data_IF_985663725706
#
_entry.id   IF_985663725706
#
_cell.length_a   1.000
_cell.length_b   1.000
_cell.length_c   1.000
_cell.angle_alpha   90.00
_cell.angle_beta   90.00
_cell.angle_gamma   90.00
#
_symmetry.space_group_name_H-M   'P 1'
#
loop_
_entity.id
_entity.type
_entity.pdbx_description
1 polymer ?
#
# COMPACT_ATOMS: atom_id res chain seq x y z
N UNK A 1 -28.10 29.29 -54.03
CA UNK A 1 -27.70 29.43 -52.70
C UNK A 1 -28.21 28.33 -51.77
N UNK A 2 -26.74 27.75 -51.66
CA UNK A 2 -26.53 26.25 -50.97
C UNK A 2 -25.60 26.89 -49.24
N UNK A 3 -26.97 25.95 -48.74
CA UNK A 3 -26.80 26.36 -47.66
C UNK A 3 -25.70 25.42 -46.67
N UNK A 4 -24.73 25.78 -46.07
CA UNK A 4 -24.04 25.13 -45.45
C UNK A 4 -24.40 24.79 -43.81
N UNK A 5 -24.16 23.60 -43.25
CA UNK A 5 -24.53 22.71 -42.32
C UNK A 5 -23.42 22.49 -41.66
N UNK A 6 -22.84 23.63 -40.81
CA UNK A 6 -21.90 23.06 -39.18
C UNK A 6 -22.23 22.09 -38.18
N UNK A 7 -22.36 21.30 -38.93
CA UNK A 7 -21.89 19.94 -37.64
C UNK A 7 -21.29 20.18 -36.02
N UNK A 8 -21.98 20.64 -35.30
CA UNK A 8 -20.70 20.52 -33.96
C UNK A 8 -20.94 19.30 -33.13
N UNK A 9 -19.45 18.82 -33.30
CA UNK A 9 -18.99 17.51 -32.87
C UNK A 9 -18.83 17.83 -31.11
N UNK A 10 -20.03 17.85 -30.14
CA UNK A 10 -19.43 17.99 -29.18
C UNK A 10 -19.09 16.56 -28.73
N UNK A 11 -17.50 17.01 -27.99
CA UNK A 11 -16.49 16.24 -27.34
C UNK A 11 -17.25 16.12 -26.14
N UNK A 12 -17.88 15.12 -25.37
CA UNK A 12 -18.21 14.56 -24.05
C UNK A 12 -16.98 14.29 -23.36
N UNK A 13 -16.57 15.20 -22.27
CA UNK A 13 -15.58 14.59 -21.21
C UNK A 13 -16.25 13.91 -20.46
N UNK A 14 -15.19 12.60 -20.60
CA UNK A 14 -15.83 11.72 -19.27
C UNK A 14 -14.96 11.99 -18.29
N UNK A 15 -15.67 12.84 -17.12
CA UNK A 15 -14.61 13.15 -15.84
C UNK A 15 -14.76 11.67 -15.64
N UNK A 16 -13.65 11.21 -15.24
CA UNK A 16 -13.44 10.10 -13.82
C UNK A 16 -13.91 10.92 -12.52
N UNK A 17 -15.22 10.76 -12.15
CA UNK A 17 -15.63 10.93 -11.01
C UNK A 17 -14.98 10.23 -9.55
N UNK A 18 -13.98 10.74 -8.73
CA UNK A 18 -13.14 9.95 -8.20
C UNK A 18 -14.37 10.38 -6.93
N UNK A 19 -15.13 9.35 -6.50
CA UNK A 19 -15.79 9.10 -5.49
C UNK A 19 -15.05 9.05 -3.70
N UNK A 20 -15.11 10.06 -3.13
CA UNK A 20 -14.47 9.78 -2.26
C UNK A 20 -15.27 8.40 -1.18
N UNK A 21 -13.85 8.38 -0.76
CA UNK A 21 -13.77 7.09 0.32
C UNK A 21 -15.19 7.27 2.08
N UNK A 22 -15.89 6.26 1.54
CA UNK A 22 -16.85 6.55 2.82
C UNK A 22 -16.03 6.02 3.90
N UNK A 23 -16.06 7.08 5.39
CA UNK A 23 -15.63 6.95 6.28
C UNK A 23 -16.74 6.36 7.56
N UNK A 24 -17.55 5.50 6.96
CA UNK A 24 -18.43 5.09 8.02
C UNK A 24 -17.55 3.41 8.75
N UNK A 25 -17.42 3.20 9.46
CA UNK A 25 -16.97 2.19 9.81
C UNK A 25 -15.30 2.18 9.99
N UNK A 26 -14.65 2.96 9.13
CA UNK A 26 -13.36 3.17 9.42
C UNK A 26 -12.50 4.39 10.06
N UNK A 27 -11.74 3.60 11.03
CA UNK A 27 -10.52 4.33 11.76
C UNK A 27 -9.19 4.49 10.92
N UNK A 28 -9.21 6.12 10.77
CA UNK A 28 -8.18 6.95 10.38
C UNK A 28 -6.75 6.96 10.84
N UNK A 29 -5.76 5.84 11.01
CA UNK A 29 -4.44 6.34 11.58
C UNK A 29 -3.29 6.84 10.83
N UNK A 30 -3.67 7.38 9.37
CA UNK A 30 -2.86 8.87 8.77
C UNK A 30 -3.69 9.60 8.15
N UNK A 31 -3.47 10.59 8.32
CA UNK A 31 -4.15 11.97 7.90
C UNK A 31 -2.77 12.88 6.73
N UNK A 32 -2.52 12.79 6.16
CA UNK A 32 -1.89 13.89 5.83
C UNK A 32 -0.68 13.60 6.49
N UNK A 33 0.03 14.37 6.87
CA UNK A 33 1.41 14.77 7.60
C UNK A 33 0.84 14.38 9.35
N UNK A 34 -0.03 13.93 9.93
CA UNK A 34 -0.54 13.48 11.23
C UNK A 34 -0.54 11.69 10.84
N UNK A 35 -0.62 11.11 12.26
CA UNK A 35 -0.76 10.03 12.72
C UNK A 35 0.61 9.07 12.75
N UNK A 36 1.47 9.68 13.50
CA UNK A 36 2.71 9.14 13.72
C UNK A 36 2.89 8.33 14.89
N UNK A 37 1.77 9.00 15.75
CA UNK A 37 1.62 8.93 16.70
C UNK A 37 0.54 7.42 17.15
N UNK A 38 0.04 6.55 15.96
CA UNK A 38 -0.73 5.54 16.10
C UNK A 38 0.04 4.31 15.54
N UNK A 39 1.29 4.81 15.49
CA UNK A 39 2.47 3.67 15.23
C UNK A 39 3.17 3.35 16.35
N UNK A 40 3.91 2.33 16.00
CA UNK A 40 5.39 2.04 16.96
C UNK A 40 6.31 1.74 16.49
N UNK A 41 7.23 3.04 15.85
CA UNK A 41 8.61 2.53 14.85
C UNK A 41 9.59 1.63 15.36
N UNK A 42 9.54 0.79 14.06
CA UNK A 42 11.49 0.03 14.73
C UNK A 42 12.30 -0.12 13.19
N UNK A 43 13.26 -0.26 13.59
CA UNK A 43 14.60 -0.16 13.21
C UNK A 43 15.00 1.45 12.55
N UNK A 44 16.09 1.88 11.67
CA UNK A 44 16.22 2.87 12.06
C UNK A 44 15.99 4.05 10.64
N UNK A 45 14.48 3.56 10.04
CA UNK A 45 13.64 4.15 8.87
C UNK A 45 13.60 5.88 9.38
N UNK A 46 14.26 6.63 9.21
CA UNK A 46 13.64 8.23 9.30
C UNK A 46 12.28 8.73 9.17
N UNK A 47 11.42 7.91 9.80
CA UNK A 47 9.86 8.31 9.73
C UNK A 47 9.65 9.90 10.21
N UNK A 48 9.06 10.71 9.46
CA UNK A 48 8.89 11.70 10.09
C UNK A 48 7.56 12.76 9.02
N UNK A 49 7.20 13.28 9.54
CA UNK A 49 5.84 14.22 8.94
C UNK A 49 6.75 15.35 7.69
N UNK A 50 6.40 15.50 6.46
CA UNK A 50 6.64 16.35 5.62
C UNK A 50 5.57 16.22 4.63
N UNK A 51 5.25 17.52 3.94
CA UNK A 51 4.49 17.48 2.55
C UNK A 51 3.19 16.99 2.49
N UNK A 52 2.29 16.96 3.65
CA UNK A 52 1.38 16.84 3.61
C UNK A 52 1.56 15.45 3.61
N UNK A 53 2.51 14.19 4.28
CA UNK A 53 2.34 12.89 4.50
C UNK A 53 3.12 12.28 5.61
N UNK A 54 2.90 11.04 6.06
CA UNK A 54 4.09 10.53 6.83
C UNK A 54 5.43 9.92 5.84
N UNK A 55 6.55 10.47 5.89
CA UNK A 55 7.51 9.89 4.98
C UNK A 55 8.94 8.82 6.03
N UNK A 56 9.50 8.28 5.07
CA UNK A 56 10.71 7.75 5.18
C UNK A 56 11.61 7.71 3.64
N UNK A 57 13.09 8.13 3.99
CA UNK A 57 14.06 8.14 2.60
C UNK A 57 15.24 7.74 3.41
N UNK A 58 15.30 7.69 4.68
CA UNK A 58 16.70 7.11 4.64
C UNK A 58 16.70 5.75 6.14
N UNK A 59 18.05 5.39 5.75
CA UNK A 59 18.11 4.21 6.93
C UNK A 59 18.32 2.64 6.32
N UNK A 60 18.95 2.11 7.15
CA UNK A 60 18.99 0.80 6.57
C UNK A 60 17.74 -0.01 6.46
N UNK A 61 16.64 0.33 7.04
CA UNK A 61 15.03 -0.26 6.66
C UNK A 61 14.48 0.13 7.56
N UNK A 62 13.27 -0.38 8.10
CA UNK A 62 11.61 0.00 9.47
C UNK A 62 10.68 -0.16 9.25
N UNK A 63 10.00 -0.21 10.17
CA UNK A 63 8.41 -0.39 10.25
C UNK A 63 7.75 0.51 10.68
N UNK A 64 6.95 1.09 10.30
CA UNK A 64 5.79 1.53 11.35
C UNK A 64 4.50 0.74 11.80
N UNK A 65 4.64 0.17 13.19
CA UNK A 65 3.92 -0.89 13.26
C UNK A 65 2.93 -0.87 14.20
N UNK A 66 1.52 -1.01 13.79
CA UNK A 66 0.09 -0.73 14.42
C UNK A 66 0.12 -0.79 15.48
N UNK A 67 -0.67 -0.36 16.70
CA UNK A 67 -0.38 -0.15 18.16
C UNK A 67 -1.30 -1.75 18.30
N UNK A 68 -2.51 -1.53 17.84
CA UNK A 68 -3.65 -2.74 17.79
C UNK A 68 -3.21 -3.87 16.86
N UNK A 69 -3.77 -5.02 17.53
CA UNK A 69 -3.89 -6.46 16.59
C UNK A 69 -4.95 -6.63 15.75
N UNK A 70 -5.16 -7.37 14.43
CA UNK A 70 -6.67 -7.31 13.83
C UNK A 70 -6.29 -8.44 13.31
N UNK A 71 -7.56 -9.08 13.33
CA UNK A 71 -7.39 -10.75 12.87
C UNK A 71 -8.62 -10.70 11.51
N UNK A 72 -9.60 -9.61 11.26
CA UNK A 72 -10.40 -9.87 10.42
C UNK A 72 -10.32 -8.26 10.33
N UNK A 73 -10.04 -7.63 8.70
CA UNK A 73 -10.01 -6.26 8.25
C UNK A 73 -9.60 -5.65 7.30
N UNK A 74 -10.36 -4.80 6.77
CA UNK A 74 -9.82 -3.92 5.50
C UNK A 74 -8.63 -2.93 5.99
N UNK A 75 -8.00 -2.78 4.90
CA UNK A 75 -6.66 -1.38 4.63
C UNK A 75 -7.35 -0.72 3.82
N UNK A 76 -7.37 0.57 3.53
CA UNK A 76 -6.80 1.03 2.63
C UNK A 76 -5.97 2.56 2.99
N UNK A 77 -4.75 2.82 1.74
CA UNK A 77 -3.74 3.03 1.82
C UNK A 77 -3.68 3.64 0.82
N UNK A 78 -2.99 5.06 0.89
CA UNK A 78 -2.57 5.80 0.27
C UNK A 78 -1.15 6.08 -0.21
N UNK A 79 -0.01 5.96 -1.22
CA UNK A 79 0.90 5.96 -1.08
C UNK A 79 1.74 6.35 -2.22
N UNK A 80 3.03 6.97 -1.93
CA UNK A 80 3.56 7.34 -3.26
C UNK A 80 5.17 6.86 -2.91
N UNK A 81 5.18 6.24 -3.93
CA UNK A 81 6.26 5.26 -4.12
C UNK A 81 7.66 5.83 -4.87
N UNK A 82 9.06 6.08 -4.35
CA UNK A 82 9.60 6.52 -6.40
C UNK A 82 9.91 5.07 -6.69
N UNK A 83 10.63 5.53 -8.07
CA UNK A 83 11.10 4.37 -8.64
C UNK A 83 11.76 3.31 -8.24
N UNK A 84 12.36 3.55 -7.30
CA UNK A 84 13.58 2.83 -6.70
C UNK A 84 13.00 1.98 -5.18
N UNK A 85 11.71 2.72 -4.94
CA UNK A 85 11.41 2.16 -3.82
C UNK A 85 11.13 0.70 -3.14
N UNK A 86 11.86 0.28 -2.12
CA UNK A 86 11.21 -1.12 -1.49
C UNK A 86 10.64 -0.79 -0.29
N UNK A 87 9.12 -1.00 -0.60
CA UNK A 87 8.12 -1.10 0.82
C UNK A 87 6.75 -2.30 0.84
N UNK A 88 6.28 -2.24 1.51
CA UNK A 88 4.99 -2.72 1.87
C UNK A 88 4.06 -2.70 2.82
N UNK A 89 2.77 -3.44 2.78
CA UNK A 89 1.74 -3.52 3.95
C UNK A 89 2.03 -4.84 4.47
N UNK A 90 2.44 -5.13 5.18
CA UNK A 90 2.64 -6.34 6.26
C UNK A 90 1.13 -6.78 6.93
N UNK A 91 0.49 -7.62 7.01
CA UNK A 91 -0.81 -8.31 7.24
C UNK A 91 -0.54 -9.18 8.70
N UNK A 92 -1.27 -9.35 9.67
CA UNK A 92 -1.22 -10.33 10.75
C UNK A 92 0.18 -10.57 10.72
N UNK A 93 1.16 -9.57 11.50
CA UNK A 93 2.50 -9.87 11.61
C UNK A 93 2.58 -10.46 13.10
N UNK A 94 3.55 -11.37 13.31
CA UNK A 94 3.44 -12.58 14.19
C UNK A 94 4.48 -12.41 15.42
N UNK A 95 5.67 -11.71 14.97
CA UNK A 95 6.57 -10.99 16.13
C UNK A 95 6.81 -9.41 15.24
N UNK A 96 6.20 -8.51 15.82
CA UNK A 96 6.95 -7.05 15.54
C UNK A 96 8.20 -6.89 15.53
N UNK A 97 9.12 -7.76 16.58
CA UNK A 97 10.13 -7.59 17.17
C UNK A 97 11.11 -7.96 15.87
N UNK A 98 10.58 -8.63 14.81
CA UNK A 98 11.60 -9.25 14.22
C UNK A 98 10.70 -9.39 12.78
N UNK A 99 10.17 -8.43 11.91
CA UNK A 99 9.16 -8.61 10.86
C UNK A 99 10.06 -8.91 9.61
N UNK A 100 9.08 -10.34 8.89
CA UNK A 100 10.03 -11.08 7.79
C UNK A 100 8.50 -11.19 6.90
N UNK A 101 8.64 -11.71 5.30
CA UNK A 101 7.76 -11.90 4.65
C UNK A 101 7.17 -13.10 4.91
N UNK A 102 7.78 -14.46 5.75
CA UNK A 102 7.36 -15.47 6.06
C UNK A 102 6.46 -15.57 7.54
N UNK A 103 6.94 -14.45 7.82
CA UNK A 103 6.00 -14.18 9.82
C UNK A 103 5.04 -13.29 9.22
N UNK A 104 4.33 -12.87 8.47
CA UNK A 104 3.41 -12.03 8.25
C UNK A 104 2.90 -12.09 6.25
N UNK A 105 2.23 -11.50 5.76
CA UNK A 105 1.48 -11.56 4.43
C UNK A 105 1.84 -10.25 3.97
N UNK A 106 3.41 -9.63 3.28
CA UNK A 106 3.61 -8.75 2.91
C UNK A 106 2.93 -8.75 1.15
N UNK A 107 2.04 -6.87 1.82
CA UNK A 107 2.00 -6.70 0.25
C UNK A 107 2.65 -5.86 0.00
N UNK A 108 2.89 -6.32 -0.98
CA UNK A 108 4.35 -5.59 -1.91
C UNK A 108 4.52 -4.31 -2.55
N UNK A 109 5.45 -3.26 -2.13
CA UNK A 109 5.92 -2.07 -3.26
C UNK A 109 7.08 -2.24 -3.39
N UNK A 110 7.62 -2.87 -4.52
CA UNK A 110 8.58 -2.94 -5.30
C UNK A 110 8.92 -3.23 -6.81
N UNK A 111 8.91 -1.82 -7.66
CA UNK A 111 8.72 -2.22 -9.16
C UNK A 111 10.05 -2.47 -9.30
N UNK A 112 11.30 -3.05 -8.67
CA UNK A 112 12.32 -3.53 -9.35
C UNK A 112 12.93 -4.45 -8.68
N UNK A 113 11.79 -5.88 -7.99
CA UNK A 113 11.78 -6.72 -7.67
C UNK A 113 12.90 -7.85 -8.44
N UNK A 114 14.07 -7.98 -8.06
CA UNK A 114 14.05 -8.99 -8.93
C UNK A 114 13.60 -10.12 -9.54
N UNK A 115 12.41 -10.75 -8.39
CA UNK A 115 11.77 -11.88 -9.04
C UNK A 115 10.19 -11.18 -9.32
N UNK A 116 10.25 -10.57 -10.22
CA UNK A 116 9.21 -9.76 -10.97
C UNK A 116 7.30 -10.36 -10.00
N UNK A 117 7.45 -11.81 -10.69
CA UNK A 117 6.15 -12.23 -10.28
C UNK A 117 6.08 -12.01 -8.65
N UNK A 118 6.67 -11.31 -7.59
CA UNK A 118 6.73 -10.75 -6.35
C UNK A 118 6.59 -9.74 -5.91
N UNK A 119 6.72 -8.83 -6.83
CA UNK A 119 7.14 -7.44 -6.72
C UNK A 119 5.90 -6.33 -6.42
N UNK A 120 5.54 -5.17 -7.04
CA UNK A 120 4.51 -4.69 -6.73
C UNK A 120 2.95 -5.27 -7.11
N UNK A 121 2.12 -4.87 -6.10
CA UNK A 121 1.17 -5.81 -5.99
C UNK A 121 0.74 -7.37 -5.41
N UNK A 122 1.74 -8.14 -5.43
CA UNK A 122 1.65 -9.32 -4.90
C UNK A 122 2.17 -9.50 -3.70
N UNK A 123 1.55 -10.93 -2.81
CA UNK A 123 1.86 -10.84 -1.43
C UNK A 123 3.66 -11.97 -1.52
N UNK A 124 4.35 -11.40 -1.28
CA UNK A 124 5.80 -12.12 -1.05
C UNK A 124 5.60 -13.51 -0.62
N UNK A 125 6.36 -14.77 -1.44
CA UNK A 125 6.20 -15.94 -1.10
C UNK A 125 5.12 -16.57 -1.35
N UNK A 126 3.78 -15.94 -1.01
CA UNK A 126 2.15 -16.82 -0.98
C UNK A 126 1.44 -16.55 -2.14
N UNK A 127 1.28 -15.03 -3.12
CA UNK A 127 0.99 -14.97 -4.02
C UNK A 127 1.27 -14.20 -4.89
N UNK A 128 1.73 -14.78 -6.35
CA UNK A 128 1.92 -14.02 -7.72
C UNK A 128 1.24 -12.81 -8.10
N UNK A 129 2.12 -12.37 -8.49
CA UNK A 129 1.11 -10.99 -9.75
C UNK A 129 1.71 -11.48 -11.02
N UNK A 130 0.73 -11.26 -12.07
CA UNK A 130 1.20 -11.21 -13.47
C UNK A 130 0.04 -10.27 -14.42
N UNK A 131 0.54 -9.23 -15.27
CA UNK A 131 1.32 -8.73 -15.07
C UNK A 131 1.61 -7.89 -13.99
N UNK A 132 2.92 -7.44 -13.36
CA UNK A 132 3.55 -7.00 -12.58
C UNK A 132 2.95 -5.39 -12.72
N UNK A 133 1.89 -4.68 -11.93
CA UNK A 133 2.11 -3.25 -12.18
C UNK A 133 3.00 -2.72 -11.41
N UNK A 134 3.23 -1.01 -11.98
CA UNK A 134 4.57 0.04 -11.56
C UNK A 134 4.06 1.12 -11.38
N UNK A 135 4.27 1.35 -10.05
CA UNK A 135 3.28 2.47 -9.11
C UNK A 135 4.87 3.72 -8.95
N UNK A 136 6.04 3.58 -9.51
CA UNK A 136 7.22 4.38 -9.07
C UNK A 136 6.60 5.97 -9.71
N UNK A 137 6.91 6.95 -9.26
CA UNK A 137 6.61 8.43 -9.11
C UNK A 137 5.07 8.78 -9.33
N UNK A 138 4.30 8.41 -8.80
CA UNK A 138 2.79 8.45 -8.84
C UNK A 138 2.56 7.73 -7.46
N UNK A 139 1.32 8.85 -7.15
CA UNK A 139 0.50 8.37 -5.92
C UNK A 139 -0.32 6.99 -6.07
N UNK A 140 -0.53 6.72 -5.38
CA UNK A 140 -1.44 5.01 -5.72
C UNK A 140 -2.04 4.50 -4.44
N UNK A 141 -3.40 3.30 -4.47
CA UNK A 141 -4.05 3.09 -3.65
C UNK A 141 -3.46 1.90 -3.25
N UNK A 142 -3.86 1.11 -2.15
CA UNK A 142 -4.07 -0.19 -1.91
C UNK A 142 -5.50 -0.03 -1.02
N UNK A 143 -6.15 -1.24 -1.42
CA UNK A 143 -7.46 -1.64 -0.74
C UNK A 143 -7.23 -3.37 -0.56
N UNK A 144 -6.71 -3.66 0.75
CA UNK A 144 -6.64 -4.82 1.31
C UNK A 144 -7.61 -5.71 1.95
N UNK A 145 -7.95 -6.80 1.90
CA UNK A 145 -8.71 -7.42 2.92
C UNK A 145 -8.69 -8.95 3.65
N UNK A 146 -8.42 -8.70 4.20
CA UNK A 146 -7.64 -9.55 5.07
C UNK A 146 -9.41 -10.49 6.01
N UNK A 147 -9.87 -11.71 6.28
CA UNK A 147 -11.12 -12.51 6.31
C UNK A 147 -11.29 -13.61 6.35
N UNK A 148 -10.99 -14.04 7.92
CA UNK A 148 -10.91 -15.65 7.63
C UNK A 148 -9.17 -15.90 6.88
N UNK A 149 -9.57 -17.04 6.38
CA UNK A 149 -8.11 -17.19 5.06
C UNK A 149 -8.00 -16.58 3.83
N UNK A 150 -9.35 -15.80 3.71
CA UNK A 150 -9.32 -14.75 2.27
C UNK A 150 -8.29 -13.72 2.30
N UNK A 151 -7.49 -13.22 1.98
CA UNK A 151 -6.37 -12.46 1.35
C UNK A 151 -7.05 -11.70 -0.37
N UNK A 152 -7.25 -10.51 0.23
CA UNK A 152 -6.99 -10.48 -1.37
C UNK A 152 -6.81 -8.99 -1.52
N UNK A 153 -6.24 -8.17 -2.16
CA UNK A 153 -5.46 -6.90 -2.37
C UNK A 153 -5.71 -6.81 -3.96
N UNK A 154 -6.24 -4.83 -3.74
CA UNK A 154 -6.18 -3.99 -5.00
C UNK A 154 -5.34 -3.12 -4.94
N UNK A 155 -4.89 -2.83 -6.42
CA UNK A 155 -3.99 -1.84 -6.43
C UNK A 155 -4.84 -0.99 -7.39
N UNK A 156 -5.08 0.61 -7.29
CA UNK A 156 -5.53 1.17 -8.32
C UNK A 156 -6.86 0.76 -8.85
N UNK A 157 -7.87 0.41 -8.20
CA UNK A 157 -9.08 -0.72 -8.07
C UNK A 157 -8.60 -1.64 -9.32
N UNK A 158 -7.82 -2.70 -9.10
CA UNK A 158 -7.53 -3.39 -10.29
C UNK A 158 -7.03 -4.87 -9.25
N UNK A 159 -8.12 -5.85 -9.13
CA UNK A 159 -7.43 -7.22 -8.25
C UNK A 159 -6.03 -7.59 -8.36
N UNK A 160 -5.27 -7.56 -7.56
CA UNK A 160 -4.07 -8.24 -8.34
C UNK A 160 -4.09 -9.70 -7.23
N UNK A 161 -4.29 -9.53 -6.02
CA UNK A 161 -4.51 -10.87 -5.22
C UNK A 161 -5.76 -11.26 -5.46
N UNK A 162 -6.20 -12.59 -5.02
CA UNK A 162 -7.46 -13.27 -4.16
C UNK A 162 -7.01 -14.34 -3.80
N UNK A 163 -6.82 -15.12 -2.94
CA UNK A 163 -6.15 -16.42 -2.48
C UNK A 163 -6.84 -16.55 -1.07
N UNK A 164 -6.85 -17.95 -0.68
CA UNK A 164 -6.88 -18.34 0.76
C UNK A 164 -5.65 -18.84 1.30
N UNK A 165 -5.28 -18.32 2.46
CA UNK A 165 -4.27 -18.59 3.50
C UNK A 165 -3.94 -18.64 4.55
N UNK A 166 -3.89 -19.28 5.26
CA UNK A 166 -4.57 -19.51 7.07
C UNK A 166 -3.19 -19.52 7.81
N UNK A 167 -1.47 -19.39 7.42
CA UNK A 167 -0.41 -19.24 8.20
C UNK A 167 -0.20 -18.52 8.92
N UNK A 168 -1.00 -17.01 9.01
CA UNK A 168 -1.62 -15.86 10.23
C UNK A 168 -2.53 -15.79 10.12
N UNK A 169 -3.23 -15.48 11.45
CA UNK A 169 -4.22 -15.60 11.65
C UNK A 169 -4.64 -14.13 12.32
N UNK A 170 -3.90 -13.97 13.06
CA UNK A 170 -4.13 -12.28 13.71
C UNK A 170 -2.42 -11.78 14.49
N UNK A 171 -2.47 -9.73 14.05
CA UNK A 171 -1.45 -9.32 14.58
C UNK A 171 -1.81 -7.88 14.22
N UNK A 172 -0.64 -7.42 14.69
CA UNK A 172 -0.45 -5.78 14.29
C UNK A 172 -0.34 -5.92 12.54
N UNK A 173 -0.71 -4.59 11.64
CA UNK A 173 -0.18 -4.67 10.38
C UNK A 173 1.09 -3.62 10.67
N UNK A 174 2.01 -3.39 9.48
CA UNK A 174 2.81 -3.12 9.61
C UNK A 174 3.30 -1.96 7.96
N UNK A 175 3.69 -0.86 8.16
CA UNK A 175 3.87 0.08 6.97
C UNK A 175 5.90 0.21 6.52
N UNK A 176 6.26 -0.41 5.70
CA UNK A 176 7.71 -0.64 5.41
C UNK A 176 8.59 0.12 4.88
N UNK A 177 9.55 0.31 5.51
CA UNK A 177 10.61 1.31 4.67
C UNK A 177 11.54 0.36 4.21
N UNK A 178 12.24 -0.37 3.09
CA UNK A 178 13.39 -0.63 2.66
C UNK A 178 14.44 -0.70 2.06
N UNK A 179 15.61 -1.71 1.87
CA UNK A 179 16.18 -1.74 1.38
C UNK A 179 16.18 -1.48 0.02
N UNK A 180 16.74 -0.66 -1.17
CA UNK A 180 16.48 -0.89 -2.64
C UNK A 180 17.11 -1.76 -3.08
N UNK A 181 17.83 -2.36 -4.41
CA UNK A 181 18.62 -3.22 -5.28
C UNK A 181 19.46 -3.56 -4.64
N UNK A 182 20.24 -4.68 -4.20
CA UNK A 182 21.68 -4.82 -3.91
C UNK A 182 22.21 -4.13 -2.47
N UNK A 183 21.02 -4.47 -1.76
CA UNK A 183 21.27 -3.05 -0.50
C UNK A 183 21.50 -1.79 -0.43
N UNK A 184 21.35 -1.30 -1.61
CA UNK A 184 21.33 0.52 -2.22
C UNK A 184 20.13 0.63 -0.98
N UNK A 185 20.52 2.29 -0.52
CA UNK A 185 19.34 2.98 0.14
C UNK A 185 18.18 3.05 -1.17
N UNK A 186 16.83 2.03 0.01
CA UNK A 186 15.84 2.44 -0.69
C UNK A 186 15.24 3.80 -1.04
N UNK A 187 14.32 3.63 -2.35
CA UNK A 187 13.31 4.88 -2.68
C UNK A 187 12.82 5.45 -1.62
N UNK A 188 12.45 6.87 -1.87
CA UNK A 188 11.31 6.92 -0.54
C UNK A 188 10.00 6.95 -0.83
N UNK A 189 9.56 6.62 0.40
CA UNK A 189 7.85 5.83 0.18
C UNK A 189 7.37 7.30 1.26
N UNK A 190 5.64 7.50 0.84
CA UNK A 190 5.03 8.53 1.44
C UNK A 190 3.66 7.63 1.93
N UNK A 191 3.18 7.99 2.83
CA UNK A 191 1.77 7.61 3.20
C UNK A 191 1.28 8.97 3.37
N UNK A 192 0.03 9.24 2.88
CA UNK A 192 -1.26 10.56 2.69
C UNK A 192 -1.85 10.19 3.59
N UNK A 193 -2.64 8.47 3.25
CA UNK A 193 -4.12 8.10 4.11
C UNK A 193 -3.96 6.67 4.19
N UNK A 194 -4.26 5.99 5.67
CA UNK A 194 -3.85 5.05 6.00
C UNK A 194 -5.67 5.07 6.96
N UNK A 195 -6.25 3.72 6.22
CA UNK A 195 -7.19 3.25 7.01
C UNK A 195 -7.33 2.33 7.67
N UNK A 196 -8.72 1.74 8.71
CA UNK A 196 -8.48 0.15 8.94
C UNK A 196 -9.84 0.26 9.41
N UNK A 197 -9.88 -0.55 8.96
CA UNK A 197 -11.90 -1.61 9.08
C UNK A 197 -12.02 -2.55 9.64
N UNK A 198 -12.18 -3.09 11.03
CA UNK A 198 -12.47 -4.45 11.75
C UNK A 198 -13.63 -4.85 10.86
N UNK A 199 -13.67 -6.30 10.30
CA UNK A 199 -14.73 -6.83 10.09
C UNK A 199 -15.26 -8.07 11.23
#
# INVERSE_FOLDING_TARGET
>A
MKRLSVIAMGLLVIGCSYMPWSDSGWTTLIDGASGLNNFNPIGDANWRAEGGAIVADKGKGGYLVSKNSYKDFQIRAEFWADHTTNSGVFLRVTNPNKITATDAYEVNIYDQRPEPDYGTGAIVNFAKVSPMPKVGGKWSTYEITAKGSQLTVVLNGVQTVNIQNSKMVQGPFALQFGNGPKDAPGGAIKWRKVQIKPL
#
